data_IF_008793520156
#
_entry.id   IF_008793520156
#
_cell.length_a   1.000
_cell.length_b   1.000
_cell.length_c   1.000
_cell.angle_alpha   90.00
_cell.angle_beta   90.00
_cell.angle_gamma   90.00
#
_symmetry.space_group_name_H-M   'P 1'
#
loop_
_entity.id
_entity.type
_entity.pdbx_description
1 polymer ?
#
# COMPACT_ATOMS: atom_id res chain seq x y z
N UNK A 1 4.88 -13.55 19.52
CA UNK A 1 4.76 -14.89 18.41
C UNK A 1 3.89 -14.49 17.45
N UNK A 2 4.46 -14.49 16.12
CA UNK A 2 3.91 -14.97 14.77
C UNK A 2 2.28 -15.77 14.90
N UNK A 3 1.33 -15.74 14.26
CA UNK A 3 0.07 -16.78 13.94
C UNK A 3 0.37 -17.18 13.25
N UNK A 4 0.39 -19.03 13.20
CA UNK A 4 0.08 -19.79 12.34
C UNK A 4 -0.40 -19.31 10.94
N UNK A 5 -1.48 -18.79 10.99
CA UNK A 5 -2.50 -18.38 9.95
C UNK A 5 -1.34 -17.58 8.78
N UNK A 6 -0.18 -17.11 9.67
CA UNK A 6 0.25 -16.07 8.76
C UNK A 6 1.37 -16.54 8.70
N UNK A 7 1.66 -16.07 7.56
CA UNK A 7 3.28 -16.57 6.63
C UNK A 7 3.53 -15.72 5.54
N UNK A 8 4.74 -14.74 5.97
CA UNK A 8 5.15 -13.37 5.27
C UNK A 8 6.66 -14.36 4.73
N UNK A 9 6.51 -13.48 3.31
CA UNK A 9 7.68 -13.87 2.66
C UNK A 9 8.98 -12.82 2.56
N UNK A 10 9.33 -12.95 3.59
CA UNK A 10 10.71 -11.55 4.36
C UNK A 10 11.76 -11.18 3.34
N UNK A 11 11.55 -12.79 2.12
CA UNK A 11 12.58 -12.80 1.44
C UNK A 11 12.34 -11.86 -0.08
N UNK A 12 11.00 -11.95 -0.11
CA UNK A 12 10.21 -10.95 -1.53
C UNK A 12 11.49 -9.99 -2.00
N UNK A 13 11.49 -9.29 -1.48
CA UNK A 13 12.71 -7.92 -2.03
C UNK A 13 13.79 -8.07 -2.81
N UNK A 14 14.56 -9.26 -1.71
CA UNK A 14 15.12 -9.72 -2.54
C UNK A 14 15.60 -10.67 -3.96
N UNK A 15 14.20 -11.37 -4.05
CA UNK A 15 14.27 -12.18 -4.86
C UNK A 15 13.59 -11.61 -6.30
N UNK A 16 12.62 -10.60 -5.84
CA UNK A 16 11.85 -9.57 -6.93
C UNK A 16 12.15 -8.26 -7.05
N UNK A 17 12.72 -7.43 -6.54
CA UNK A 17 12.57 -5.95 -5.91
C UNK A 17 11.14 -5.25 -5.40
N UNK A 18 10.60 -6.14 -4.82
CA UNK A 18 9.59 -5.51 -4.58
C UNK A 18 8.89 -6.17 -2.78
N UNK A 19 8.50 -5.49 -2.24
CA UNK A 19 8.24 -5.79 -0.65
C UNK A 19 7.20 -6.73 -1.04
N UNK A 20 6.73 -7.30 0.54
CA UNK A 20 5.46 -8.27 0.85
C UNK A 20 4.71 -6.86 0.88
N UNK A 21 2.93 -7.46 0.84
CA UNK A 21 2.03 -6.28 1.07
C UNK A 21 1.13 -7.17 1.60
N UNK A 22 0.14 -6.71 2.91
CA UNK A 22 -0.22 -7.41 3.38
C UNK A 22 -1.99 -6.90 2.94
N UNK A 23 -2.49 -7.84 1.92
CA UNK A 23 -3.74 -8.18 1.42
C UNK A 23 -5.16 -8.28 2.53
N UNK A 24 -5.70 -6.86 3.13
CA UNK A 24 -6.59 -7.25 4.23
C UNK A 24 -7.82 -7.95 3.64
N UNK A 25 -8.18 -8.07 2.62
CA UNK A 25 -9.75 -8.38 2.36
C UNK A 25 -9.18 -9.33 2.57
N UNK A 26 -10.45 -10.09 2.95
CA UNK A 26 -10.68 -11.20 3.73
C UNK A 26 -10.15 -11.77 5.19
N UNK A 27 -9.39 -10.79 5.73
CA UNK A 27 -8.33 -11.05 6.74
C UNK A 27 -9.49 -10.58 8.00
N UNK A 28 -9.35 -10.94 9.20
CA UNK A 28 -9.91 -10.44 10.68
C UNK A 28 -8.65 -8.87 10.62
N UNK A 29 -9.39 -8.05 11.26
CA UNK A 29 -8.37 -6.87 12.16
C UNK A 29 -7.47 -7.10 13.07
N UNK A 30 -7.51 -8.35 13.66
CA UNK A 30 -6.67 -8.89 14.36
C UNK A 30 -4.93 -9.07 13.22
N UNK A 31 -5.83 -10.02 12.44
CA UNK A 31 -4.92 -10.97 11.46
C UNK A 31 -4.56 -9.48 10.88
N UNK A 32 -4.65 -8.86 10.29
CA UNK A 32 -4.28 -7.50 9.56
C UNK A 32 -2.57 -6.65 10.91
N UNK A 33 -3.20 -6.78 11.86
CA UNK A 33 -2.30 -5.42 12.94
C UNK A 33 -1.03 -7.04 13.12
N UNK A 34 -1.43 -8.06 13.34
CA UNK A 34 -0.34 -9.21 13.85
C UNK A 34 1.13 -9.04 12.40
N UNK A 35 0.04 -9.60 11.16
CA UNK A 35 1.04 -9.20 10.47
C UNK A 35 1.74 -7.85 9.62
N UNK A 36 1.10 -6.64 10.47
CA UNK A 36 1.96 -5.13 10.10
C UNK A 36 3.01 -5.41 11.04
N UNK A 37 2.67 -5.65 12.32
CA UNK A 37 3.23 -5.32 13.93
C UNK A 37 4.70 -6.65 13.50
N UNK A 38 4.52 -7.76 12.94
CA UNK A 38 5.47 -8.72 12.34
C UNK A 38 6.41 -8.07 11.49
N UNK A 39 6.06 -7.14 10.30
CA UNK A 39 7.01 -6.67 9.42
C UNK A 39 7.51 -5.41 10.00
N UNK A 40 7.05 -4.49 10.71
CA UNK A 40 7.22 -3.28 11.52
C UNK A 40 8.40 -4.15 12.48
N UNK A 41 8.89 -5.31 13.43
CA UNK A 41 9.93 -5.48 14.37
C UNK A 41 10.79 -6.71 13.95
N UNK A 42 10.74 -7.10 12.68
CA UNK A 42 11.65 -7.40 11.60
C UNK A 42 12.33 -7.16 11.75
N UNK A 43 13.57 -7.21 12.38
CA UNK A 43 14.59 -6.71 11.99
C UNK A 43 15.94 -6.74 11.02
N UNK A 44 15.63 -7.60 10.08
CA UNK A 44 16.14 -8.25 9.19
C UNK A 44 15.81 -7.79 7.86
N UNK A 45 15.08 -7.30 8.13
CA UNK A 45 14.21 -5.82 6.90
C UNK A 45 13.48 -4.76 6.92
N UNK A 46 14.43 -3.68 6.56
CA UNK A 46 13.95 -2.44 6.30
C UNK A 46 13.33 -1.71 5.54
N UNK A 47 12.78 -2.51 4.50
CA UNK A 47 11.86 -2.51 3.53
C UNK A 47 10.44 -1.79 4.10
N UNK A 48 9.92 -1.11 2.62
CA UNK A 48 8.16 -0.84 3.09
C UNK A 48 7.68 -1.60 2.80
N UNK A 49 6.68 -1.43 3.77
CA UNK A 49 5.08 -2.67 3.97
C UNK A 49 3.88 -1.50 3.55
N UNK A 50 3.53 -2.14 3.07
CA UNK A 50 2.09 -1.98 2.55
C UNK A 50 1.02 -2.76 2.62
N UNK A 51 -0.15 -2.37 3.18
CA UNK A 51 -1.48 -3.23 3.64
C UNK A 51 -2.25 -1.86 2.74
N UNK A 52 -3.01 -3.31 2.03
CA UNK A 52 -4.27 -2.71 0.65
C UNK A 52 -5.14 -3.36 1.62
N UNK A 53 -6.44 -2.79 0.51
CA UNK A 53 -7.75 -2.99 0.87
C UNK A 53 -8.44 -3.27 2.24
N UNK A 54 -7.84 -2.31 3.21
CA UNK A 54 -8.82 -2.41 4.07
C UNK A 54 -9.98 -1.80 4.39
N UNK A 55 -10.52 -2.71 5.32
CA UNK A 55 -12.14 -1.96 5.70
C UNK A 55 -11.81 -0.78 6.53
N UNK A 56 -13.24 0.03 7.04
CA UNK A 56 -13.15 0.70 8.03
C UNK A 56 -12.42 0.24 9.45
N UNK A 57 -12.46 -0.58 9.93
CA UNK A 57 -12.20 -1.33 10.85
C UNK A 57 -10.72 -1.71 10.83
N UNK A 58 -10.26 -2.38 10.02
CA UNK A 58 -8.65 -2.56 9.47
C UNK A 58 -8.29 -1.33 9.49
N UNK A 59 -8.56 -0.12 9.11
CA UNK A 59 -7.94 1.15 8.54
C UNK A 59 -7.84 1.69 9.86
N UNK A 60 -8.93 1.93 10.81
CA UNK A 60 -8.79 2.65 11.55
C UNK A 60 -7.76 1.80 12.53
N UNK A 61 -7.70 0.25 12.62
CA UNK A 61 -6.61 -0.20 13.83
C UNK A 61 -4.83 0.02 12.87
N UNK A 62 -5.24 -0.25 11.88
CA UNK A 62 -3.75 -0.40 11.30
C UNK A 62 -3.02 1.43 11.14
N UNK A 63 -4.39 2.29 11.05
CA UNK A 63 -3.48 3.90 11.03
C UNK A 63 -2.94 4.11 12.92
N UNK A 64 -3.54 3.20 13.50
CA UNK A 64 -3.00 3.77 14.93
C UNK A 64 -1.06 3.06 14.95
N UNK A 65 -1.15 2.39 14.24
CA UNK A 65 0.75 1.86 13.93
C UNK A 65 1.33 2.92 13.28
N UNK A 66 0.81 4.32 12.85
CA UNK A 66 2.05 5.06 12.77
C UNK A 66 2.17 5.09 11.03
N UNK A 67 1.27 5.15 10.53
CA UNK A 67 1.50 5.16 8.56
C UNK A 67 2.16 6.14 8.40
N UNK A 68 3.27 5.86 7.25
CA UNK A 68 3.82 6.83 6.82
C UNK A 68 2.89 7.96 5.83
N UNK A 69 2.03 6.93 5.25
CA UNK A 69 0.59 7.12 3.92
C UNK A 69 -0.10 6.45 4.05
N UNK A 70 -1.53 7.12 4.28
CA UNK A 70 -2.57 6.35 4.71
C UNK A 70 -3.50 7.14 3.28
N UNK A 71 -4.54 6.75 2.33
CA UNK A 71 -5.05 7.05 1.58
C UNK A 71 -5.83 6.00 0.77
N UNK A 72 -7.10 6.31 0.93
CA UNK A 72 -8.26 5.56 0.76
C UNK A 72 -8.26 4.15 1.16
N UNK A 73 -7.80 2.84 1.14
CA UNK A 73 -8.01 1.85 1.81
C UNK A 73 -6.58 0.76 1.87
N UNK A 74 -5.80 1.89 1.44
CA UNK A 74 -4.45 1.07 1.78
C UNK A 74 -3.23 2.47 2.65
N UNK A 75 -2.80 1.55 3.35
CA UNK A 75 -1.38 2.20 4.39
C UNK A 75 0.03 1.21 3.85
N UNK A 76 0.97 2.42 4.01
CA UNK A 76 2.25 2.47 4.27
C UNK A 76 3.07 2.94 4.82
N UNK A 77 4.41 2.16 5.28
CA UNK A 77 5.19 2.28 6.38
C UNK A 77 6.49 2.07 5.61
N UNK A 78 7.68 3.01 6.43
CA UNK A 78 8.85 2.57 6.00
C UNK A 78 9.17 2.89 4.31
N UNK A 79 8.60 4.16 3.98
CA UNK A 79 9.22 4.73 2.03
C UNK A 79 10.40 4.35 2.12
N UNK A 80 10.34 3.63 1.08
CA UNK A 80 11.96 3.68 0.03
C UNK A 80 12.59 5.04 -0.04
N UNK A 81 13.85 5.30 -0.16
CA UNK A 81 14.20 6.83 -0.45
C UNK A 81 13.91 6.99 -1.44
N UNK A 82 13.68 8.78 -2.04
CA UNK A 82 13.18 9.16 -2.92
C UNK A 82 13.77 8.74 -4.60
N UNK A 83 13.25 8.37 -5.18
CA UNK A 83 13.56 8.33 -6.90
C UNK A 83 13.42 9.19 -7.68
N UNK A 84 14.12 9.19 -8.83
CA UNK A 84 14.17 10.28 -10.12
C UNK A 84 12.35 10.55 -10.69
N UNK A 85 12.07 9.66 -10.90
CA UNK A 85 10.80 9.99 -11.59
C UNK A 85 9.90 10.03 -10.72
N UNK A 86 8.78 10.74 -11.56
CA UNK A 86 7.55 11.21 -10.88
C UNK A 86 6.51 10.45 -11.86
N UNK A 87 5.51 10.00 -11.19
CA UNK A 87 4.46 8.80 -12.03
C UNK A 87 3.35 9.79 -12.11
N UNK A 88 2.51 9.38 -13.50
CA UNK A 88 1.04 9.67 -13.40
C UNK A 88 0.40 8.51 -13.52
N UNK A 89 -0.49 8.85 -12.13
CA UNK A 89 -1.50 7.66 -12.47
C UNK A 89 -3.21 8.11 -12.51
N UNK A 90 -3.25 7.96 -13.96
CA UNK A 90 -4.87 8.05 -14.80
C UNK A 90 -5.97 6.79 -14.63
N UNK A 91 -6.95 7.45 -13.85
CA UNK A 91 -8.08 6.80 -14.00
C UNK A 91 -9.16 7.43 -15.17
N UNK A 92 -10.38 6.60 -15.53
CA UNK A 92 -11.34 6.75 -16.30
C UNK A 92 -12.39 7.09 -15.63
N UNK A 93 -12.96 7.01 -14.43
CA UNK A 93 -14.00 6.83 -13.67
C UNK A 93 -13.82 6.94 -12.26
N UNK A 94 -15.10 7.37 -11.45
CA UNK A 94 -14.54 7.54 -9.79
C UNK A 94 -14.96 6.29 -9.69
N UNK A 95 -15.14 5.12 -9.96
CA UNK A 95 -15.47 3.44 -9.30
C UNK A 95 -13.79 3.13 -9.48
N UNK A 96 -13.00 3.34 -10.10
CA UNK A 96 -11.66 3.37 -10.17
C UNK A 96 -10.81 3.98 -9.08
N UNK A 97 -11.12 4.80 -8.19
CA UNK A 97 -10.35 5.63 -7.36
C UNK A 97 -10.16 4.80 -6.13
N UNK A 98 -10.31 3.57 -5.75
CA UNK A 98 -10.01 2.26 -4.49
C UNK A 98 -8.92 1.94 -4.95
N UNK A 99 -8.42 1.53 -6.50
CA UNK A 99 -7.36 1.17 -7.65
C UNK A 99 -5.98 2.30 -7.59
N UNK A 100 -7.17 3.59 -8.05
CA UNK A 100 -6.09 4.25 -8.08
C UNK A 100 -4.91 4.58 -7.12
N UNK A 101 -6.03 4.77 -5.71
CA UNK A 101 -5.41 5.28 -4.52
C UNK A 101 -4.56 4.09 -4.10
N UNK A 102 -4.73 2.66 -4.38
CA UNK A 102 -3.73 2.00 -3.97
C UNK A 102 -2.56 1.93 -4.76
N UNK A 103 -2.75 2.29 -6.05
CA UNK A 103 -1.59 2.50 -6.64
C UNK A 103 -0.75 3.93 -6.27
N UNK A 104 -0.74 4.57 -5.86
CA UNK A 104 -0.47 6.18 -5.45
C UNK A 104 0.35 5.51 -3.92
N UNK A 105 -0.20 4.80 -3.06
CA UNK A 105 0.42 4.68 -2.07
C UNK A 105 1.38 3.75 -2.16
N UNK A 106 0.72 2.68 -3.00
CA UNK A 106 2.06 1.87 -3.30
C UNK A 106 3.69 2.36 -4.31
N UNK A 107 3.48 3.08 -4.81
CA UNK A 107 4.09 4.25 -5.94
C UNK A 107 5.16 4.83 -5.03
N UNK A 108 4.54 6.00 -3.76
CA UNK A 108 5.12 6.55 -3.03
C UNK A 108 5.96 5.69 -2.17
N UNK A 109 5.17 4.64 -1.56
CA UNK A 109 6.04 3.95 -0.52
C UNK A 109 7.36 3.46 -1.18
N UNK A 110 7.22 2.99 -2.79
CA UNK A 110 8.45 2.72 -3.70
C UNK A 110 9.75 3.54 -3.69
N UNK A 111 9.18 5.07 -3.27
CA UNK A 111 9.87 6.21 -3.38
C UNK A 111 9.81 6.88 -4.80
N UNK A 112 8.41 6.91 -5.63
CA UNK A 112 8.04 7.44 -6.33
C UNK A 112 7.01 9.07 -5.77
N UNK A 113 7.54 10.19 -6.57
CA UNK A 113 6.69 10.99 -6.75
C UNK A 113 5.26 10.44 -7.82
N UNK A 114 3.84 11.12 -7.03
CA UNK A 114 3.05 10.34 -7.96
C UNK A 114 2.01 11.86 -7.92
N UNK A 115 1.58 12.04 -9.43
CA UNK A 115 0.10 12.63 -9.36
C UNK A 115 -0.71 11.84 -10.17
N UNK A 116 -2.12 12.70 -10.15
CA UNK A 116 -3.45 11.78 -10.55
C UNK A 116 -3.99 12.61 -11.32
N UNK A 117 -4.57 11.99 -12.43
CA UNK A 117 -5.25 12.77 -13.35
C UNK A 117 -6.47 11.60 -13.39
N UNK A 118 -7.65 12.03 -13.22
CA UNK A 118 -8.88 11.14 -12.72
C UNK A 118 -10.31 11.63 -13.87
N UNK A 119 -11.20 11.05 -13.87
CA UNK A 119 -12.04 11.40 -14.76
C UNK A 119 -12.01 11.52 -16.44
N UNK A 120 -11.11 11.13 -16.94
CA UNK A 120 -10.60 10.72 -18.26
C UNK A 120 -10.74 10.06 -18.85
N UNK A 121 -12.00 9.27 -18.56
CA UNK A 121 -12.75 8.36 -19.77
C UNK A 121 -12.85 9.25 -21.68
N UNK A 122 -13.40 8.25 -21.81
CA UNK A 122 -13.67 8.54 -23.61
C UNK A 122 -14.20 9.88 -23.64
N UNK A 123 -14.86 10.15 -22.96
CA UNK A 123 -15.76 11.51 -23.00
C UNK A 123 -15.25 12.55 -21.94
N UNK A 124 -13.99 12.36 -21.68
CA UNK A 124 -13.44 13.35 -21.13
C UNK A 124 -11.53 13.37 -21.33
N UNK A 125 -11.18 13.11 -22.75
CA UNK A 125 -10.01 12.65 -23.15
C UNK A 125 -9.52 14.44 -23.35
N UNK A 126 -10.75 15.32 -23.38
CA UNK A 126 -9.92 16.70 -23.53
C UNK A 126 -9.35 17.24 -22.26
N UNK A 127 -9.66 16.65 -21.12
CA UNK A 127 -8.59 16.71 -19.57
C UNK A 127 -7.59 15.88 -19.66
N UNK A 128 -6.87 15.52 -20.50
CA UNK A 128 -5.53 14.35 -20.56
C UNK A 128 -4.76 15.90 -21.10
#
# INVERSE_FOLDING_TARGET
MSSKEIRLDLDRTRRINMPEAVYCEGKTTDQCLEAVKEMLTNENSSDAIIATRANEEQFSALFELGPTLAYGSTLSWRHRPAQKFTIGIVSAGTLDLRVANECKVTLEALGHTTFTITDVGVSGLHRL
#
